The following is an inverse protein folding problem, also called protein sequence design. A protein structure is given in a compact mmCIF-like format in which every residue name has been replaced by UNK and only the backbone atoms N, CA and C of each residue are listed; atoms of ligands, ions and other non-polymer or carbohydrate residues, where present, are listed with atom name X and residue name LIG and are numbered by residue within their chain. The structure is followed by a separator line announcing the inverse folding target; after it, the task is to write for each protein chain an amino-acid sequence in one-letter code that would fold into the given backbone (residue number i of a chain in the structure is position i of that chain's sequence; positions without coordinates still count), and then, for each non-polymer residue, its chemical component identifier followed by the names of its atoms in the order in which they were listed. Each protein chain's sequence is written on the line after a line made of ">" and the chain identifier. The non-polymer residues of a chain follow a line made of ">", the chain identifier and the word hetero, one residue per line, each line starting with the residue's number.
data_IF_292343229102
#
_entry.id   IF_292343229102
#
_cell.length_a   1.000
_cell.length_b   1.000
_cell.length_c   1.000
_cell.angle_alpha   90.00
_cell.angle_beta   90.00
_cell.angle_gamma   90.00
#
_symmetry.space_group_name_H-M   'P 1'
#
loop_
_entity.id
_entity.type
_entity.pdbx_description
1 polymer ?
#
# COMPACT_ATOMS: atom_id res chain seq x y z
N UNK A 1 -10.56 -10.34 17.64
CA UNK A 1 -9.46 -9.42 18.18
C UNK A 1 -8.41 -10.19 18.60
N UNK A 2 -8.50 -12.18 18.83
CA UNK A 2 -7.75 -13.09 18.87
C UNK A 2 -6.90 -13.53 17.98
N UNK A 3 -7.47 -13.56 16.92
CA UNK A 3 -7.22 -14.23 15.90
C UNK A 3 -5.93 -13.50 14.74
N UNK A 4 -6.40 -12.51 14.80
CA UNK A 4 -5.16 -11.08 14.42
C UNK A 4 -3.70 -10.81 14.94
N UNK A 5 -4.22 -10.36 16.46
CA UNK A 5 -2.84 -10.64 17.49
C UNK A 5 -2.25 -11.92 17.41
N UNK A 6 -2.97 -13.17 17.84
CA UNK A 6 -1.83 -14.36 17.37
C UNK A 6 -1.15 -14.35 15.87
N UNK A 7 -1.77 -14.26 14.59
CA UNK A 7 -1.23 -14.02 13.47
C UNK A 7 -0.16 -12.89 13.61
N UNK A 8 -0.08 -11.73 13.95
CA UNK A 8 0.80 -10.81 14.20
C UNK A 8 1.81 -11.66 15.34
N UNK A 9 1.83 -12.24 16.36
CA UNK A 9 2.65 -12.80 16.97
C UNK A 9 3.59 -14.14 16.01
N UNK A 10 2.74 -14.79 15.42
CA UNK A 10 3.73 -15.52 14.00
C UNK A 10 4.68 -14.88 13.37
N UNK A 11 4.09 -13.65 12.63
CA UNK A 11 4.44 -12.99 12.04
C UNK A 11 5.77 -12.55 12.60
N UNK A 12 5.83 -12.08 13.32
CA UNK A 12 6.96 -11.33 14.76
C UNK A 12 8.15 -12.23 14.14
N UNK A 13 7.74 -13.67 14.97
CA UNK A 13 8.83 -14.98 14.98
C UNK A 13 9.30 -15.29 14.12
N UNK A 14 8.10 -15.07 12.62
CA UNK A 14 9.05 -15.46 11.66
C UNK A 14 10.35 -14.74 10.61
N UNK A 15 9.68 -12.98 10.81
CA UNK A 15 10.28 -11.96 10.16
C UNK A 15 11.46 -11.61 11.07
N UNK A 16 11.19 -11.97 12.36
CA UNK A 16 12.49 -11.40 13.33
C UNK A 16 12.76 -9.52 13.85
N UNK A 17 11.39 -8.79 13.00
CA UNK A 17 10.89 -8.04 14.17
C UNK A 17 10.34 -7.89 14.72
N UNK A 18 10.41 -6.36 15.89
CA UNK A 18 9.45 -6.43 16.78
C UNK A 18 8.12 -5.83 16.38
N UNK A 19 6.99 -6.45 16.68
CA UNK A 19 5.63 -5.76 16.52
C UNK A 19 5.15 -5.31 17.24
N UNK A 20 4.66 -4.43 17.10
CA UNK A 20 3.73 -3.41 18.63
C UNK A 20 2.03 -3.58 17.78
N UNK A 21 1.31 -4.24 18.14
CA UNK A 21 0.20 -4.73 17.85
C UNK A 21 -0.91 -3.49 19.25
N UNK A 22 -1.46 -2.25 18.19
CA UNK A 22 -1.86 -1.16 18.75
C UNK A 22 -3.56 -1.67 18.21
N UNK A 23 -4.51 -1.77 19.37
CA UNK A 23 -6.01 -1.40 19.07
C UNK A 23 -6.76 -0.62 19.01
N UNK A 24 -7.58 -0.38 17.63
CA UNK A 24 -8.44 0.85 17.98
C UNK A 24 -9.94 0.09 18.12
N UNK A 25 -10.79 0.49 18.97
CA UNK A 25 -11.57 -0.05 19.34
C UNK A 25 -13.00 0.91 18.34
N UNK A 26 -12.49 2.40 18.20
CA UNK A 26 -13.56 3.06 16.70
C UNK A 26 -13.09 3.00 15.76
N UNK A 27 -12.87 2.20 15.47
CA UNK A 27 -12.45 1.50 13.89
C UNK A 27 -12.99 2.08 12.50
N UNK A 28 -14.16 1.79 12.85
CA UNK A 28 -15.44 2.17 12.29
C UNK A 28 -15.83 3.43 11.62
N UNK A 29 -14.91 4.50 12.37
CA UNK A 29 -15.23 6.49 12.42
C UNK A 29 -14.32 6.73 11.40
N UNK A 30 -13.28 5.49 10.81
CA UNK A 30 -12.24 6.47 10.33
C UNK A 30 -10.63 5.96 10.38
N UNK A 31 -10.02 5.44 9.17
CA UNK A 31 -8.69 5.23 9.11
C UNK A 31 -7.94 6.24 9.89
N UNK A 32 -7.86 7.20 9.81
CA UNK A 32 -7.21 8.41 10.69
C UNK A 32 -6.79 7.97 12.11
N UNK A 33 -8.12 8.18 12.91
CA UNK A 33 -8.21 7.45 14.20
C UNK A 33 -7.26 6.36 14.46
N UNK A 34 -6.77 5.39 13.56
CA UNK A 34 -6.37 4.30 13.29
C UNK A 34 -4.91 4.35 13.61
N UNK A 35 -4.44 6.17 12.86
CA UNK A 35 -3.28 5.90 12.46
C UNK A 35 -2.70 6.68 14.16
N UNK A 36 -3.92 7.66 14.44
CA UNK A 36 -3.58 8.75 16.29
C UNK A 36 -3.48 7.58 17.36
N UNK A 37 -4.07 6.66 17.36
CA UNK A 37 -3.81 5.33 17.91
C UNK A 37 -2.35 4.92 18.03
N UNK A 38 -1.51 5.11 17.21
CA UNK A 38 0.05 4.97 17.44
C UNK A 38 0.82 6.40 17.27
N UNK A 39 0.57 7.50 17.95
CA UNK A 39 0.99 8.44 18.26
C UNK A 39 2.27 8.41 19.08
N UNK A 40 1.81 7.57 20.69
CA UNK A 40 2.78 7.31 21.81
C UNK A 40 3.95 6.69 21.83
N UNK A 41 4.29 5.95 19.91
CA UNK A 41 5.11 5.08 19.59
C UNK A 41 5.93 5.43 18.53
N UNK A 42 5.41 6.62 17.83
CA UNK A 42 6.39 7.35 16.37
C UNK A 42 6.64 8.60 17.00
N UNK A 43 7.75 8.82 17.16
CA UNK A 43 8.37 9.96 17.82
C UNK A 43 9.75 10.47 16.26
N UNK A 44 9.58 9.70 15.44
CA UNK A 44 10.11 10.10 13.87
C UNK A 44 9.54 10.00 12.81
N UNK A 45 9.93 10.16 11.63
CA UNK A 45 9.69 10.29 10.16
C UNK A 45 9.35 8.55 10.20
N UNK A 46 8.07 8.14 9.57
CA UNK A 46 7.55 6.65 9.30
C UNK A 46 7.10 6.66 8.07
N UNK A 47 6.89 5.49 7.96
CA UNK A 47 6.24 4.92 6.45
C UNK A 47 5.10 4.38 7.11
N UNK A 48 3.86 4.64 6.50
CA UNK A 48 2.63 4.56 6.86
C UNK A 48 1.93 3.73 5.50
N UNK A 49 1.14 2.78 5.62
CA UNK A 49 1.13 1.80 4.81
C UNK A 49 -0.64 1.26 5.02
N UNK A 50 -1.36 1.52 3.74
CA UNK A 50 -2.60 0.66 3.90
C UNK A 50 -2.64 -0.74 4.09
N UNK A 51 -3.22 -1.24 5.20
CA UNK A 51 -2.64 -3.12 5.04
C UNK A 51 -3.63 -4.05 3.89
N UNK A 52 -4.19 -3.46 3.41
CA UNK A 52 -5.28 -4.11 2.11
C UNK A 52 -4.57 -3.73 0.85
N UNK A 53 -3.19 -3.24 0.48
CA UNK A 53 -2.95 -2.69 -0.37
C UNK A 53 -1.68 -3.83 -0.92
N UNK A 54 -1.52 -3.85 -1.97
CA UNK A 54 -0.39 -4.93 -2.17
C UNK A 54 0.40 -3.88 -3.54
N UNK A 55 1.61 -3.85 -2.93
CA UNK A 55 2.60 -2.92 -4.15
C UNK A 55 4.07 -3.02 -4.40
N UNK A 56 4.92 -2.39 -5.37
CA UNK A 56 5.90 -2.45 -5.59
C UNK A 56 6.77 -2.26 -4.63
N UNK A 57 7.64 -3.22 -3.53
CA UNK A 57 8.39 -2.51 -2.85
C UNK A 57 9.44 -1.42 -3.15
N UNK A 58 9.49 -0.88 -4.70
CA UNK A 58 10.77 0.19 -4.79
C UNK A 58 9.94 1.48 -3.93
N UNK A 59 8.38 1.47 -4.70
CA UNK A 59 7.32 2.67 -4.26
C UNK A 59 8.01 3.01 -2.33
N UNK A 60 8.15 1.87 -1.57
CA UNK A 60 8.64 2.29 -0.44
C UNK A 60 10.10 2.81 -0.31
N UNK A 61 10.91 2.47 -0.99
CA UNK A 61 12.08 3.34 -0.68
C UNK A 61 12.37 4.24 -1.40
N UNK A 62 11.82 4.35 -2.59
CA UNK A 62 11.81 5.90 -2.85
C UNK A 62 11.19 7.06 -1.76
N UNK A 63 9.74 6.55 -1.45
CA UNK A 63 9.46 7.47 -0.48
C UNK A 63 10.43 7.81 0.69
N UNK A 64 10.83 6.61 1.42
CA UNK A 64 11.73 6.52 2.42
C UNK A 64 13.01 7.56 1.89
N UNK A 65 13.60 7.34 0.79
CA UNK A 65 14.60 8.44 0.31
C UNK A 65 14.25 9.56 0.55
N UNK A 66 13.10 10.15 0.37
CA UNK A 66 12.89 11.48 0.00
C UNK A 66 12.68 12.40 1.27
N UNK A 67 13.65 13.70 1.11
CA UNK A 67 13.98 14.20 2.65
C UNK A 67 12.51 15.24 2.73
N UNK A 68 11.78 15.30 3.74
CA UNK A 68 10.75 16.04 4.31
C UNK A 68 11.17 16.89 5.33
N UNK A 69 10.73 17.84 5.32
CA UNK A 69 10.68 19.03 6.19
C UNK A 69 9.81 19.05 7.45
N UNK A 70 9.68 19.46 8.43
CA UNK A 70 9.10 19.56 9.73
C UNK A 70 7.57 19.71 9.05
N UNK A 71 6.65 19.30 9.66
CA UNK A 71 5.07 19.20 9.38
C UNK A 71 4.87 18.43 7.75
N UNK A 72 5.72 18.17 7.21
CA UNK A 72 5.39 17.56 5.75
C UNK A 72 5.26 16.42 6.14
N UNK A 73 4.02 15.89 5.14
CA UNK A 73 4.27 14.26 4.55
C UNK A 73 4.50 13.79 3.31
N UNK A 74 4.68 12.90 2.49
CA UNK A 74 4.64 12.36 1.27
C UNK A 74 3.47 10.99 0.81
N UNK A 75 3.12 11.54 -0.63
CA UNK A 75 2.58 9.85 -0.64
C UNK A 75 2.61 9.68 -2.17
N UNK A 76 2.71 8.48 -2.47
CA UNK A 76 2.92 7.64 -3.59
C UNK A 76 1.91 7.96 -3.90
N UNK A 77 1.50 8.84 -5.29
CA UNK A 77 0.94 8.90 -6.48
C UNK A 77 0.42 8.39 -7.50
N UNK A 78 -0.43 7.53 -8.22
CA UNK A 78 -0.01 7.06 -9.37
C UNK A 78 -0.80 8.09 -10.24
N UNK A 79 -0.55 8.43 -11.63
CA UNK A 79 -0.55 9.39 -12.17
C UNK A 79 -1.57 8.70 -13.63
N UNK A 80 -1.05 7.44 -14.08
CA UNK A 80 -1.73 6.51 -15.18
C UNK A 80 -3.41 6.65 -14.82
N UNK A 81 -3.95 7.37 -15.27
CA UNK A 81 -5.21 7.32 -15.03
C UNK A 81 -5.88 6.76 -15.68
N UNK A 82 -4.95 5.42 -16.82
CA UNK A 82 -5.92 4.36 -17.25
C UNK A 82 -5.61 3.75 -16.76
N UNK A 83 -4.83 3.07 -15.71
CA UNK A 83 -4.14 1.84 -15.06
C UNK A 83 -5.44 1.03 -14.25
N UNK A 84 -6.13 0.00 -14.85
CA UNK A 84 -6.72 -0.64 -15.24
C UNK A 84 -7.11 -1.90 -14.38
N UNK A 85 -5.73 -1.54 -13.02
CA UNK A 85 -5.98 -2.31 -11.49
C UNK A 85 -6.48 -1.86 -10.91
N UNK A 86 -7.51 -0.66 -10.76
CA UNK A 86 -8.04 0.80 -9.97
C UNK A 86 -9.30 0.18 -10.19
N UNK A 87 -10.00 0.41 -8.92
CA UNK A 87 -11.13 0.42 -8.87
C UNK A 87 -11.86 2.00 -9.25
N UNK A 88 -12.51 2.50 -10.07
CA UNK A 88 -13.04 3.53 -10.19
C UNK A 88 -14.37 4.39 -9.23
N UNK A 89 -14.59 3.48 -8.66
CA UNK A 89 -16.00 3.54 -7.69
C UNK A 89 -15.40 3.77 -6.68
N UNK A 90 -14.47 2.93 -5.75
CA UNK A 90 -13.65 3.13 -4.69
C UNK A 90 -12.35 4.00 -4.29
N UNK A 91 -11.65 4.11 -5.30
CA UNK A 91 -10.35 4.90 -5.44
C UNK A 91 -10.40 5.98 -4.79
N UNK A 92 -9.79 6.20 -4.28
CA UNK A 92 -9.44 7.86 -3.73
C UNK A 92 -8.50 8.82 -4.60
N UNK A 93 -8.69 9.78 -5.47
CA UNK A 93 -8.56 10.42 -6.36
C UNK A 93 -7.96 11.81 -5.57
N UNK A 94 -6.71 11.89 -6.30
CA UNK A 94 -6.08 13.27 -6.37
C UNK A 94 -5.78 14.08 -7.05
N UNK A 95 -5.48 15.54 -6.62
CA UNK A 95 -5.25 16.50 -7.59
C UNK A 95 -4.00 16.86 -7.07
N UNK A 96 -3.12 16.85 -8.46
CA UNK A 96 -1.48 17.55 -7.68
C UNK A 96 -1.14 18.56 -8.96
N UNK A 97 -0.04 19.28 -8.50
CA UNK A 97 0.75 20.15 -9.66
C UNK A 97 2.27 20.78 -9.07
N UNK A 98 2.57 19.49 -10.05
CA UNK A 98 4.24 19.62 -9.94
C UNK A 98 4.23 18.29 -8.59
N UNK A 99 5.10 18.74 -7.79
CA UNK A 99 5.03 17.40 -6.39
C UNK A 99 4.21 17.72 -5.44
N UNK A 100 3.28 18.87 -5.65
CA UNK A 100 2.23 19.34 -4.33
C UNK A 100 1.15 18.05 -4.50
N UNK A 101 0.65 17.77 -3.52
CA UNK A 101 -0.95 17.73 -3.66
C UNK A 101 -1.96 19.23 -3.38
N UNK A 102 -3.05 18.97 -4.27
CA UNK A 102 -3.68 20.38 -3.76
C UNK A 102 -5.21 20.01 -3.67
N UNK A 103 -5.64 18.84 -3.69
CA UNK A 103 -6.75 18.18 -3.46
C UNK A 103 -6.77 16.44 -3.14
N UNK A 104 -7.68 15.97 -2.37
CA UNK A 104 -7.76 14.33 -2.23
C UNK A 104 -8.99 14.30 -1.60
N UNK A 105 -9.66 13.33 -2.67
CA UNK A 105 -11.09 12.70 -2.33
C UNK A 105 -11.57 11.45 -2.98
N UNK A 106 -12.48 10.47 -2.75
CA UNK A 106 -13.15 9.54 -3.78
C UNK A 106 -14.00 9.94 -4.44
N UNK A 107 -14.59 11.58 -3.96
CA UNK A 107 -15.49 12.05 -4.65
C UNK A 107 -14.95 13.33 -5.96
N UNK A 108 -13.85 13.16 -5.97
CA UNK A 108 -13.27 14.56 -6.86
C UNK A 108 -13.45 14.56 -8.34
N UNK A 109 -13.89 15.38 -8.85
CA UNK A 109 -14.21 15.17 -10.20
C UNK A 109 -12.85 16.13 -11.22
N UNK A 110 -12.28 16.65 -10.79
CA UNK A 110 -11.01 17.32 -11.29
C UNK A 110 -9.87 16.78 -10.37
N UNK A 111 -9.50 15.54 -11.16
CA UNK A 111 -8.03 14.75 -10.37
C UNK A 111 -7.36 14.27 -11.90
N UNK A 112 -5.93 13.70 -11.23
CA UNK A 112 -4.80 13.22 -12.35
C UNK A 112 -4.24 12.32 -11.85
N UNK A 113 -4.25 12.28 -10.79
CA UNK A 113 -3.77 10.83 -10.27
C UNK A 113 -4.57 9.66 -8.82
N UNK A 114 -3.73 8.99 -8.44
CA UNK A 114 -4.74 8.33 -7.69
C UNK A 114 -3.82 7.85 -6.03
N UNK A 115 -4.46 8.10 -5.09
CA UNK A 115 -3.99 7.73 -3.96
C UNK A 115 -3.62 6.35 -3.76
N UNK A 116 -2.51 5.61 -3.63
CA UNK A 116 -1.68 4.33 -3.29
C UNK A 116 -1.72 4.20 -1.92
N UNK A 117 -1.89 4.26 -1.04
CA UNK A 117 -2.10 4.27 0.59
C UNK A 117 -0.84 4.05 1.23
N UNK A 118 0.64 4.87 0.47
CA UNK A 118 1.82 4.41 0.92
C UNK A 118 2.31 5.57 1.11
N UNK A 119 2.19 6.05 2.45
CA UNK A 119 2.78 7.38 2.50
C UNK A 119 4.12 7.00 3.72
N UNK A 120 4.74 8.29 3.42
CA UNK A 120 5.91 8.70 4.16
C UNK A 120 5.36 9.84 4.93
N UNK A 121 5.06 9.62 6.76
CA UNK A 121 4.62 10.89 7.43
C UNK A 121 5.70 11.40 8.48
N UNK A 122 5.66 12.47 8.54
CA UNK A 122 6.37 13.54 9.89
C UNK A 122 5.14 13.07 10.90
N UNK A 123 5.72 13.13 12.75
CA UNK A 123 4.54 13.28 13.68
C UNK A 123 3.63 14.44 13.95
N UNK A 124 4.05 15.30 12.87
CA UNK A 124 2.99 16.30 12.41
C UNK A 124 1.80 15.48 12.11
N UNK A 125 1.48 14.66 11.48
CA UNK A 125 0.40 14.41 10.73
C UNK A 125 -0.84 13.98 11.84
N UNK A 126 -0.06 13.50 13.39
CA UNK A 126 -1.14 13.36 14.42
C UNK A 126 -2.18 14.43 14.82
N UNK A 127 -1.09 16.17 15.03
CA UNK A 127 -1.86 16.98 15.45
C UNK A 127 -2.67 17.55 14.45
N UNK A 128 -2.62 16.71 12.66
CA UNK A 128 -3.68 17.57 11.94
C UNK A 128 -4.69 16.34 12.19
N UNK A 129 -4.64 14.82 12.24
CA UNK A 129 -5.31 14.41 12.62
C UNK A 129 -6.84 14.37 14.10
N UNK A 130 -6.13 15.05 14.99
CA UNK A 130 -6.73 15.66 15.73
C UNK A 130 -7.45 17.07 15.61
N UNK A 131 -6.85 17.60 14.93
CA UNK A 131 -7.49 19.02 14.31
C UNK A 131 -8.75 18.76 13.52
N UNK A 132 -8.56 18.27 12.59
CA UNK A 132 -9.74 17.40 11.62
C UNK A 132 -10.52 17.21 12.24
N UNK A 133 -10.65 16.28 13.03
CA UNK A 133 -11.51 15.30 13.98
C UNK A 133 -12.13 16.24 14.95
N UNK A 134 -11.82 17.41 15.62
CA UNK A 134 -12.26 18.67 16.40
C UNK A 134 -13.27 18.95 15.90
N UNK A 135 -12.75 19.96 14.50
CA UNK A 135 -13.21 20.77 13.55
C UNK A 135 -14.44 20.02 12.61
N UNK A 136 -14.15 19.37 12.00
CA UNK A 136 -15.06 18.97 11.36
C UNK A 136 -15.58 17.69 11.20
N UNK A 137 -15.25 16.77 12.49
CA UNK A 137 -15.86 15.39 12.85
C UNK A 137 -15.25 14.41 11.30
N UNK A 138 -14.35 15.05 11.00
CA UNK A 138 -13.71 13.95 10.04
C UNK A 138 -12.93 13.13 10.30
N UNK A 139 -12.39 11.83 10.41
CA UNK A 139 -11.46 11.23 11.09
C UNK A 139 -10.44 10.44 10.14
N UNK A 140 -10.68 10.88 9.14
CA UNK A 140 -10.13 10.14 7.77
C UNK A 140 -8.82 10.83 7.42
N UNK A 141 -7.79 9.90 7.43
CA UNK A 141 -6.67 10.12 6.08
C UNK A 141 -6.66 11.23 5.45
N UNK A 142 -7.18 11.14 4.30
CA UNK A 142 -7.58 12.07 3.11
C UNK A 142 -8.31 13.36 3.83
N UNK A 143 -8.61 13.81 4.86
CA UNK A 143 -9.35 15.15 5.55
C UNK A 143 -7.60 15.38 6.04
N UNK A 144 -6.69 14.44 6.93
CA UNK A 144 -5.49 15.05 6.99
C UNK A 144 -4.73 15.63 6.00
N UNK A 145 -4.86 15.00 4.99
CA UNK A 145 -3.81 15.27 3.84
C UNK A 145 -4.33 16.82 3.15
N UNK A 146 -5.77 16.85 2.67
CA UNK A 146 -6.33 17.93 2.46
C UNK A 146 -5.99 19.14 3.92
N UNK A 147 -5.94 18.99 4.73
CA UNK A 147 -5.53 20.37 5.43
C UNK A 147 -4.24 20.37 5.11
N UNK A 148 -3.26 19.62 5.31
CA UNK A 148 -1.91 19.48 4.87
C UNK A 148 -1.39 20.29 4.03
N UNK A 149 -2.04 19.82 2.63
CA UNK A 149 -2.41 20.40 1.39
C UNK A 149 -2.36 21.86 1.52
N UNK A 150 -3.44 22.33 1.62
CA UNK A 150 -4.14 23.72 2.53
C UNK A 150 -2.60 24.60 2.50
N UNK A 151 -1.89 24.16 3.68
CA UNK A 151 -0.72 24.39 4.28
C UNK A 151 0.61 24.33 3.46
N UNK A 152 0.20 23.57 2.32
CA UNK A 152 1.06 23.57 1.40
C UNK A 152 2.40 22.45 1.86
N UNK A 153 2.13 21.42 2.34
CA UNK A 153 2.73 20.29 3.70
C UNK A 153 2.44 18.83 2.82
N UNK A 154 1.88 18.48 1.81
CA UNK A 154 1.46 17.16 1.17
C UNK A 154 2.08 17.57 -0.14
N UNK A 155 3.18 16.48 -0.16
CA UNK A 155 3.48 16.22 -1.12
C UNK A 155 3.18 14.83 -2.29
N UNK A 156 3.54 15.06 -3.40
CA UNK A 156 3.24 14.10 -3.70
C UNK A 156 4.46 13.37 -4.75
N UNK A 157 4.40 12.20 -4.48
CA UNK A 157 5.20 11.29 -4.98
C UNK A 157 5.01 10.49 -6.41
N UNK A 158 5.38 10.71 -7.82
CA UNK A 158 4.60 10.18 -8.98
C UNK A 158 5.07 8.68 -8.87
N UNK A 159 4.05 7.60 -8.84
CA UNK A 159 5.11 5.91 -8.80
C UNK A 159 4.49 5.15 -10.40
N UNK A 160 4.26 6.40 -11.32
CA UNK A 160 3.96 5.73 -12.80
C UNK A 160 4.43 4.19 -13.19
N UNK A 161 4.17 3.50 -13.25
CA UNK A 161 4.21 2.44 -13.92
C UNK A 161 5.24 1.18 -12.87
N UNK A 162 4.69 1.39 -11.04
CA UNK A 162 4.89 0.64 -10.41
C UNK A 162 3.50 -0.39 -9.94
N UNK A 163 3.53 -1.23 -10.18
CA UNK A 163 2.66 -2.33 -9.67
C UNK A 163 2.08 -1.93 -7.99
N UNK A 164 0.89 -1.16 -8.39
CA UNK A 164 -0.17 -1.62 -6.62
C UNK A 164 -1.63 -2.12 -6.96
N UNK A 165 -2.05 -2.32 -5.93
CA UNK A 165 -3.35 -2.45 -6.05
C UNK A 165 -4.45 -2.60 -4.58
N UNK A 166 -5.45 -2.14 -4.26
CA UNK A 166 -6.37 -2.11 -3.27
C UNK A 166 -7.24 -3.58 -2.84
N UNK A 167 -6.98 -4.20 -1.91
CA UNK A 167 -7.44 -5.84 -1.88
C UNK A 167 -8.80 -5.72 -0.88
N UNK A 168 -9.85 -5.18 -1.23
CA UNK A 168 -11.08 -4.93 -0.25
C UNK A 168 -11.77 -6.30 -0.62
N UNK A 169 -12.05 -6.75 -1.31
CA UNK A 169 -13.04 -7.57 -2.16
C UNK A 169 -12.50 -9.33 -2.98
N UNK A 170 -13.80 -10.04 -3.17
CA UNK A 170 -13.11 -11.05 -3.45
C UNK A 170 -12.71 -11.16 -5.09
N UNK A 171 -12.82 -9.78 -6.32
CA UNK A 171 -12.59 -9.44 -7.31
C UNK A 171 -11.41 -9.01 -7.27
N UNK A 172 -11.30 -7.77 -6.30
CA UNK A 172 -10.13 -7.20 -6.59
C UNK A 172 -8.43 -8.43 -5.90
N UNK A 173 -9.13 -9.40 -4.85
CA UNK A 173 -8.53 -9.93 -5.16
C UNK A 173 -7.74 -11.44 -5.84
N UNK A 174 -9.10 -11.68 -6.73
CA UNK A 174 -8.54 -12.55 -8.01
C UNK A 174 -8.06 -11.67 -8.91
N UNK A 175 -8.31 -10.39 -9.07
CA UNK A 175 -7.08 -9.66 -9.91
C UNK A 175 -5.62 -9.65 -9.40
N UNK A 176 -5.50 -9.50 -8.25
CA UNK A 176 -4.13 -9.02 -7.53
C UNK A 176 -3.77 -9.94 -7.83
N UNK A 177 -4.26 -11.83 -7.76
CA UNK A 177 -3.68 -12.58 -7.62
C UNK A 177 -2.91 -12.61 -9.53
N UNK A 178 -4.25 -12.38 -10.21
CA UNK A 178 -3.27 -12.75 -11.42
C UNK A 178 -2.54 -11.45 -12.59
N UNK A 179 -2.67 -10.46 -11.40
CA UNK A 179 -1.83 -9.43 -11.67
C UNK A 179 -0.50 -10.04 -11.24
N UNK A 180 -0.05 -10.74 -10.52
CA UNK A 180 1.50 -11.01 -10.05
C UNK A 180 1.75 -12.36 -10.20
N UNK A 181 0.47 -13.10 -10.76
CA UNK A 181 1.31 -14.11 -12.02
C UNK A 181 1.54 -13.81 -13.05
N UNK A 182 0.92 -12.40 -13.47
CA UNK A 182 1.22 -12.35 -15.12
C UNK A 182 2.67 -11.60 -14.90
N UNK A 183 3.49 -11.08 -13.62
CA UNK A 183 4.39 -10.58 -13.60
C UNK A 183 5.32 -11.99 -13.81
N UNK A 184 5.46 -12.50 -13.12
CA UNK A 184 6.18 -13.63 -13.11
C UNK A 184 6.75 -14.52 -14.82
N UNK A 185 5.48 -14.25 -15.08
CA UNK A 185 6.09 -14.57 -16.80
C UNK A 185 6.78 -13.59 -17.63
N UNK A 186 6.94 -12.16 -17.42
CA UNK A 186 7.67 -11.70 -18.25
C UNK A 186 9.02 -11.18 -17.85
N UNK A 187 10.19 -12.16 -17.80
CA UNK A 187 11.03 -12.88 -17.88
C UNK A 187 11.86 -12.45 -19.26
N UNK A 188 12.66 -11.22 -19.28
CA UNK A 188 12.91 -10.47 -20.76
C UNK A 188 13.95 -11.96 -21.09
N UNK A 189 14.72 -12.65 -20.56
CA UNK A 189 16.00 -13.35 -21.24
C UNK A 189 15.22 -14.70 -21.42
N UNK A 190 13.70 -15.24 -21.20
CA UNK A 190 13.33 -16.64 -21.67
C UNK A 190 13.17 -16.61 -23.32
N UNK A 191 13.85 -18.03 -23.49
CA UNK A 191 13.82 -18.34 -24.89
C UNK A 191 12.74 -18.90 -24.84
N UNK A 192 12.06 -18.95 -27.13
CA UNK A 192 10.66 -19.86 -26.97
C UNK A 192 10.28 -20.60 -26.21
N UNK A 193 10.89 -21.57 -26.22
CA UNK A 193 10.07 -23.11 -25.19
C UNK A 193 10.09 -22.59 -23.60
N UNK A 194 10.92 -21.57 -22.96
CA UNK A 194 10.41 -21.09 -21.84
C UNK A 194 9.27 -20.06 -21.59
N UNK A 195 9.24 -19.60 -22.11
CA UNK A 195 7.95 -18.41 -22.70
C UNK A 195 6.37 -18.40 -23.08
N UNK A 196 6.47 -19.97 -23.80
CA UNK A 196 5.20 -19.96 -24.27
C UNK A 196 4.67 -21.22 -23.76
N UNK A 197 5.91 -22.65 -23.19
CA UNK A 197 5.55 -23.91 -22.44
C UNK A 197 5.58 -23.82 -20.99
N UNK A 198 6.95 -23.87 -20.40
CA UNK A 198 7.40 -23.66 -19.57
C UNK A 198 6.59 -22.29 -18.20
N UNK A 199 6.53 -21.50 -18.62
CA UNK A 199 5.99 -20.15 -18.41
C UNK A 199 4.88 -20.39 -17.82
N UNK A 200 3.93 -20.68 -18.83
CA UNK A 200 2.13 -21.31 -18.42
C UNK A 200 2.29 -22.01 -17.20
N UNK A 201 2.84 -23.30 -17.92
CA UNK A 201 2.80 -24.56 -16.93
C UNK A 201 2.97 -24.33 -15.87
N UNK A 202 4.37 -23.69 -15.18
CA UNK A 202 5.13 -23.34 -14.36
C UNK A 202 4.06 -22.58 -13.62
N UNK A 203 3.73 -21.23 -14.02
CA UNK A 203 2.90 -20.43 -12.75
C UNK A 203 1.51 -21.31 -12.34
N UNK A 204 0.54 -22.36 -13.27
CA UNK A 204 -0.43 -22.86 -12.70
C UNK A 204 0.02 -23.91 -12.12
N UNK A 205 1.33 -24.56 -11.75
CA UNK A 205 1.79 -25.27 -10.59
C UNK A 205 1.89 -24.26 -9.45
N UNK A 206 2.95 -23.20 -9.86
CA UNK A 206 3.12 -22.59 -8.32
C UNK A 206 1.75 -22.19 -7.35
N UNK A 207 0.99 -21.57 -8.59
CA UNK A 207 -0.41 -21.19 -8.00
C UNK A 207 -1.07 -22.57 -6.91
N UNK A 208 -0.73 -23.83 -7.14
CA UNK A 208 -1.58 -25.00 -6.63
C UNK A 208 -0.14 -24.90 -5.24
N UNK A 209 0.58 -25.30 -5.36
CA UNK A 209 1.60 -25.34 -4.74
C UNK A 209 2.28 -24.40 -3.60
N UNK A 210 1.72 -22.95 -3.47
CA UNK A 210 2.03 -22.22 -3.05
C UNK A 210 0.91 -22.25 -1.90
N UNK A 211 -0.34 -22.91 -2.09
CA UNK A 211 -1.01 -23.43 -1.04
C UNK A 211 -0.81 -24.77 0.01
N UNK A 212 0.42 -24.98 -0.06
CA UNK A 212 0.90 -25.87 0.63
C UNK A 212 2.12 -26.05 0.91
N UNK A 213 2.37 -26.63 2.54
CA UNK A 213 3.63 -26.73 2.96
C UNK A 213 5.02 -27.14 2.17
N UNK A 214 5.03 -26.91 1.20
CA UNK A 214 6.07 -27.16 0.38
C UNK A 214 7.06 -26.16 -0.06
N UNK A 215 8.05 -26.17 0.21
CA UNK A 215 9.58 -24.87 -0.34
C UNK A 215 10.05 -25.14 -1.87
N UNK A 216 10.51 -24.28 -2.29
CA UNK A 216 11.18 -24.50 -3.15
C UNK A 216 12.68 -25.36 -3.16
N UNK A 217 12.87 -25.75 -1.74
CA UNK A 217 14.35 -26.49 -1.71
C UNK A 217 13.73 -27.89 -1.74
N UNK A 218 12.19 -28.09 -1.35
CA UNK A 218 11.90 -29.57 -1.55
C UNK A 218 11.48 -29.58 -2.87
N UNK A 219 10.96 -29.02 -3.29
CA UNK A 219 10.81 -28.97 -5.18
C UNK A 219 12.27 -29.44 -5.99
N UNK A 220 13.30 -28.71 -5.34
CA UNK A 220 14.92 -28.98 -5.84
C UNK A 220 14.87 -30.16 -5.95
N UNK A 221 14.88 -30.65 -4.77
CA UNK A 221 15.75 -31.93 -4.14
C UNK A 221 14.99 -32.83 -4.58
N UNK A 222 13.65 -32.94 -5.21
CA UNK A 222 12.31 -34.31 -5.79
C UNK A 222 12.77 -33.65 -7.27
N UNK A 223 13.73 -32.76 -8.08
CA UNK A 223 13.80 -32.31 -9.15
C UNK A 223 15.00 -33.22 -9.87
N UNK A 224 16.16 -33.67 -8.49
CA UNK A 224 17.47 -34.32 -8.79
C UNK A 224 17.41 -35.51 -8.40
N UNK A 225 16.49 -36.24 -7.94
CA UNK A 225 16.43 -37.80 -7.78
C UNK A 225 15.54 -38.12 -9.08
#
# INVERSE_FOLDING_TARGET
>A
EGRIRSFLAGLTRRLGYRTTPIFNRDWEKGNGLSVLRAREYLQEPFLLLMADHLFDPAIARELMALPLSDGEIALGVDRDTRNSLIDMEDVTRVKTNGDKILNISKGLTDFNGFDTGIFKCTPAIFSVLERSAKQDGDTTLSAAVQMLAAADKAKAVEINGHFWIDVDDPETFSRAEKAILTSLQDKPNDGPVSRYINRPLSVRISRRLVNHRITPNQISLFSFL
#
